data_IF_909589302476
#
_entry.id   IF_909589302476
#
_cell.length_a   1.000
_cell.length_b   1.000
_cell.length_c   1.000
_cell.angle_alpha   90.00
_cell.angle_beta   90.00
_cell.angle_gamma   90.00
#
_symmetry.space_group_name_H-M   'P 1'
#
loop_
_entity.id
_entity.type
_entity.pdbx_description
1 polymer ?
#
# COMPACT_ATOMS: atom_id res chain seq x y z
N UNK A 1 32.31 74.28 46.62
CA UNK A 1 31.98 73.40 46.38
C UNK A 1 33.45 71.99 47.15
N UNK A 2 33.58 71.85 48.50
CA UNK A 2 34.28 70.88 48.84
C UNK A 2 34.76 70.06 48.44
N UNK A 3 36.04 69.44 47.85
CA UNK A 3 36.35 68.59 47.37
C UNK A 3 36.42 67.77 48.26
N UNK A 4 36.85 67.50 49.41
CA UNK A 4 36.49 66.14 50.59
C UNK A 4 34.94 65.51 50.02
N UNK A 5 33.48 66.66 50.03
CA UNK A 5 32.31 66.06 49.83
C UNK A 5 31.99 65.19 48.64
N UNK A 6 32.65 65.42 47.63
CA UNK A 6 32.87 64.66 46.41
C UNK A 6 33.55 63.33 46.47
N UNK A 7 34.86 63.15 47.24
CA UNK A 7 35.69 62.12 47.22
C UNK A 7 34.51 60.93 48.44
N UNK A 8 34.26 61.84 49.31
CA UNK A 8 33.67 60.74 50.29
C UNK A 8 32.04 60.40 49.55
N UNK A 9 31.86 60.95 48.26
CA UNK A 9 30.83 60.52 47.58
C UNK A 9 31.07 59.28 47.18
N UNK A 10 32.60 59.64 46.04
CA UNK A 10 32.93 58.81 45.47
C UNK A 10 33.65 57.22 45.94
N UNK A 11 33.88 57.16 47.67
CA UNK A 11 34.10 56.13 48.37
C UNK A 11 33.29 55.45 48.69
N UNK A 12 32.13 55.94 48.86
CA UNK A 12 30.47 55.07 49.41
C UNK A 12 30.22 54.85 47.89
N UNK A 13 30.06 55.20 46.96
CA UNK A 13 29.85 54.91 45.42
C UNK A 13 30.52 53.60 45.35
N UNK A 14 32.13 53.24 45.28
CA UNK A 14 32.88 52.68 45.08
C UNK A 14 32.30 51.46 46.43
N UNK A 15 32.33 51.02 47.46
CA UNK A 15 31.86 50.29 47.93
C UNK A 15 30.25 49.57 47.77
N UNK A 16 29.79 50.51 46.97
CA UNK A 16 28.18 49.42 46.59
C UNK A 16 28.42 48.97 45.32
N UNK A 17 29.54 48.86 44.34
CA UNK A 17 29.86 48.29 42.77
C UNK A 17 30.45 47.11 43.16
N UNK A 18 31.42 46.99 44.33
CA UNK A 18 31.77 45.84 44.72
C UNK A 18 31.16 44.62 45.59
N UNK A 19 30.66 43.44 45.59
CA UNK A 19 30.09 42.56 45.85
C UNK A 19 28.28 42.49 45.68
N UNK A 20 28.38 42.75 44.38
CA UNK A 20 27.18 41.91 43.85
C UNK A 20 27.54 40.53 43.13
N UNK A 21 27.26 39.47 42.80
CA UNK A 21 27.73 38.58 41.49
C UNK A 21 26.48 38.88 40.51
N UNK A 22 27.01 38.98 39.68
CA UNK A 22 26.19 39.55 38.36
C UNK A 22 24.92 38.40 38.16
N UNK A 23 23.74 39.36 37.97
CA UNK A 23 22.44 38.69 37.95
C UNK A 23 22.65 37.47 37.40
N UNK A 24 22.85 37.64 35.64
CA UNK A 24 23.07 36.74 34.36
C UNK A 24 24.04 35.25 35.00
N UNK A 25 24.88 35.37 36.14
CA UNK A 25 25.64 34.39 36.79
C UNK A 25 24.79 33.71 37.66
N UNK A 26 23.65 34.63 38.31
CA UNK A 26 22.75 34.13 39.55
C UNK A 26 21.73 33.28 38.66
N UNK A 27 21.35 33.89 37.93
CA UNK A 27 20.05 33.25 37.13
C UNK A 27 20.40 31.89 36.21
N UNK A 28 21.92 31.66 36.35
CA UNK A 28 22.43 30.32 35.38
C UNK A 28 22.70 29.61 36.33
N UNK A 29 23.44 30.12 37.26
CA UNK A 29 23.43 28.79 38.89
C UNK A 29 22.14 28.40 39.30
N UNK A 30 21.09 29.20 38.91
CA UNK A 30 19.65 29.24 39.70
C UNK A 30 18.72 27.81 38.76
N UNK A 31 19.20 27.82 37.54
CA UNK A 31 18.62 27.44 36.25
C UNK A 31 19.29 25.83 36.64
N UNK A 32 20.66 26.14 36.67
CA UNK A 32 21.62 24.45 36.94
C UNK A 32 21.26 23.99 38.29
N UNK A 33 20.97 24.85 39.34
CA UNK A 33 20.63 24.31 40.61
C UNK A 33 19.44 23.57 40.73
N UNK A 34 18.50 23.53 39.84
CA UNK A 34 16.55 23.43 39.24
C UNK A 34 16.63 21.98 38.43
N UNK A 35 17.89 22.47 37.61
CA UNK A 35 18.49 21.09 36.55
C UNK A 35 18.57 19.65 37.50
N UNK A 36 19.70 19.98 37.86
CA UNK A 36 20.49 18.85 39.33
C UNK A 36 19.25 18.44 40.42
N UNK A 37 18.49 19.53 40.85
CA UNK A 37 17.58 18.90 42.07
C UNK A 37 16.54 18.10 40.79
N UNK A 38 16.18 18.47 39.68
CA UNK A 38 15.34 17.30 38.95
C UNK A 38 16.05 15.95 38.52
N UNK A 39 17.15 16.29 38.46
CA UNK A 39 18.13 15.19 38.27
C UNK A 39 18.72 13.92 39.45
N UNK A 40 18.38 14.80 40.26
CA UNK A 40 18.73 14.27 41.70
C UNK A 40 17.22 13.00 41.48
N UNK A 41 16.17 13.65 41.26
CA UNK A 41 15.15 13.34 42.12
C UNK A 41 14.77 12.04 40.78
N UNK A 42 15.10 12.03 39.49
CA UNK A 42 15.17 11.04 38.69
C UNK A 42 15.79 9.78 39.26
N UNK A 43 17.12 10.35 39.50
CA UNK A 43 17.96 9.05 39.89
C UNK A 43 17.40 8.47 41.47
N UNK A 44 17.19 9.23 42.08
CA UNK A 44 16.31 8.64 43.44
C UNK A 44 15.08 7.73 42.81
N UNK A 45 14.68 8.02 41.55
CA UNK A 45 13.08 7.44 41.33
C UNK A 45 13.62 5.85 40.78
N UNK A 46 14.97 6.03 39.68
CA UNK A 46 15.18 5.11 39.06
C UNK A 46 15.88 4.18 40.48
N UNK A 47 16.81 4.55 41.11
CA UNK A 47 17.38 3.80 42.52
C UNK A 47 16.35 2.84 43.19
N UNK A 48 15.24 3.70 43.67
CA UNK A 48 14.20 2.99 43.75
C UNK A 48 13.53 1.84 43.28
N UNK A 49 13.68 2.31 41.86
CA UNK A 49 12.79 1.11 40.90
C UNK A 49 14.29 0.28 40.81
N UNK A 50 15.62 0.25 40.64
CA UNK A 50 16.58 -1.06 41.08
C UNK A 50 16.75 -1.37 42.12
N UNK A 51 16.07 -1.37 43.65
CA UNK A 51 16.17 -1.90 44.43
C UNK A 51 15.10 -2.75 45.10
N UNK A 52 14.37 -1.76 44.69
CA UNK A 52 12.32 -2.41 45.36
C UNK A 52 11.30 -2.31 44.01
N UNK A 53 11.69 -2.22 43.05
CA UNK A 53 10.98 -2.64 41.53
C UNK A 53 10.58 -4.27 41.66
N UNK A 54 11.54 -5.16 41.59
CA UNK A 54 11.31 -6.10 40.40
C UNK A 54 10.36 -6.59 40.84
N UNK A 55 9.54 -7.03 42.31
CA UNK A 55 8.51 -7.84 42.55
C UNK A 55 7.67 -7.00 42.22
N UNK A 56 7.21 -5.85 42.36
CA UNK A 56 6.12 -4.69 41.97
C UNK A 56 5.85 -5.01 40.38
N UNK A 57 7.07 -4.58 39.89
CA UNK A 57 6.47 -4.58 38.38
C UNK A 57 6.37 -6.36 37.87
N UNK A 58 7.08 -7.51 38.68
CA UNK A 58 6.79 -8.54 38.12
C UNK A 58 5.06 -9.06 38.68
N UNK A 59 4.55 -8.38 39.27
CA UNK A 59 2.99 -8.69 39.97
C UNK A 59 2.22 -7.89 39.15
N UNK A 60 2.90 -6.60 38.76
CA UNK A 60 2.06 -6.17 37.72
C UNK A 60 2.02 -6.38 36.36
N UNK A 61 3.10 -7.21 35.52
CA UNK A 61 3.51 -7.84 34.44
C UNK A 61 1.81 -9.09 34.73
N UNK A 62 1.87 -9.76 35.76
CA UNK A 62 0.81 -11.05 35.78
C UNK A 62 -0.53 -10.41 36.03
N UNK A 63 -0.50 -9.90 36.53
CA UNK A 63 -1.94 -8.88 36.43
C UNK A 63 -2.67 -8.53 35.22
N UNK A 64 -1.44 -7.59 34.55
CA UNK A 64 -1.94 -7.31 33.00
C UNK A 64 -2.33 -8.27 32.27
N UNK A 65 -1.41 -9.50 32.52
CA UNK A 65 -1.50 -10.51 31.23
C UNK A 65 -2.89 -11.20 31.93
N UNK A 66 -3.33 -11.83 33.14
CA UNK A 66 -4.55 -12.22 33.27
C UNK A 66 -5.34 -11.24 32.91
N UNK A 67 -5.26 -10.18 32.92
CA UNK A 67 -6.58 -9.09 32.44
C UNK A 67 -6.69 -8.91 31.19
N UNK A 68 -6.14 -9.67 30.13
CA UNK A 68 -5.83 -9.82 28.87
C UNK A 68 -5.23 -8.34 28.24
N UNK A 69 -4.60 -7.48 29.20
CA UNK A 69 -4.08 -6.28 28.52
C UNK A 69 -2.20 -6.37 28.21
N UNK A 70 -2.08 -6.88 27.35
CA UNK A 70 -1.08 -7.15 26.75
C UNK A 70 -0.42 -6.68 26.41
N UNK A 71 -0.66 -4.94 25.96
CA UNK A 71 0.53 -3.89 25.80
C UNK A 71 0.61 -3.46 26.95
N UNK A 72 0.12 -2.92 27.87
CA UNK A 72 0.24 -2.45 29.21
C UNK A 72 1.75 -4.04 29.94
N UNK A 73 1.44 -5.34 29.97
CA UNK A 73 2.08 -6.09 30.21
C UNK A 73 3.60 -6.02 29.40
N UNK A 74 3.59 -5.65 28.04
CA UNK A 74 4.92 -5.63 27.25
C UNK A 74 5.60 -4.63 27.74
N UNK A 75 4.61 -3.49 28.11
CA UNK A 75 5.26 -2.19 29.02
C UNK A 75 6.39 -2.27 29.99
N UNK A 76 5.73 -3.31 30.78
CA UNK A 76 6.19 -3.27 32.17
C UNK A 76 6.98 -4.32 32.12
N UNK A 77 7.02 -5.45 31.23
CA UNK A 77 8.43 -6.38 30.45
C UNK A 77 9.62 -5.67 30.38
N UNK A 78 9.26 -4.38 29.28
CA UNK A 78 10.24 -3.85 28.90
C UNK A 78 10.95 -2.88 30.24
N UNK A 79 10.30 -2.50 30.99
CA UNK A 79 10.72 -2.18 32.26
C UNK A 79 11.19 -2.77 33.34
N UNK A 80 10.71 -4.07 33.14
CA UNK A 80 11.60 -5.29 34.42
C UNK A 80 12.89 -5.41 33.49
N UNK A 81 13.30 -6.08 32.13
CA UNK A 81 14.39 -5.84 31.49
C UNK A 81 14.97 -4.54 31.36
N UNK A 82 15.10 -3.17 31.69
CA UNK A 82 15.60 -2.16 31.62
C UNK A 82 16.36 -2.62 33.05
N UNK A 83 15.22 -2.27 34.16
CA UNK A 83 15.77 -2.31 35.52
C UNK A 83 16.16 -3.33 36.35
N UNK A 84 15.63 -4.41 36.14
CA UNK A 84 16.33 -5.66 36.80
C UNK A 84 16.22 -7.26 35.93
N UNK A 85 17.52 -7.17 34.89
CA UNK A 85 17.46 -8.24 33.45
C UNK A 85 18.00 -9.50 34.11
N UNK A 86 18.06 -9.59 35.35
CA UNK A 86 17.96 -11.31 36.17
C UNK A 86 16.92 -11.79 36.61
N UNK A 87 15.73 -11.00 36.37
CA UNK A 87 14.15 -11.49 36.53
C UNK A 87 13.72 -11.46 34.97
N UNK A 88 14.19 -11.42 33.92
CA UNK A 88 13.86 -12.14 32.53
C UNK A 88 14.28 -13.19 32.73
N UNK A 89 14.99 -13.77 32.95
CA UNK A 89 15.72 -15.52 33.09
C UNK A 89 15.02 -16.19 33.80
N UNK A 90 13.42 -15.57 34.83
CA UNK A 90 12.99 -16.60 35.75
C UNK A 90 11.87 -17.34 34.91
N UNK A 91 11.23 -18.54 34.91
CA UNK A 91 10.49 -19.60 33.98
C UNK A 91 9.27 -19.17 33.71
N UNK A 92 9.11 -18.72 34.73
CA UNK A 92 7.83 -17.86 34.73
C UNK A 92 7.55 -16.61 34.31
N UNK A 93 8.48 -15.42 33.94
CA UNK A 93 8.91 -14.13 33.12
C UNK A 93 8.44 -14.31 31.38
N UNK A 94 9.89 -15.68 31.49
CA UNK A 94 9.93 -16.34 30.17
C UNK A 94 8.47 -16.80 29.71
N UNK A 95 7.80 -17.50 30.27
CA UNK A 95 6.33 -18.26 29.58
C UNK A 95 5.53 -16.57 29.28
N UNK A 96 5.40 -16.24 30.61
CA UNK A 96 4.99 -15.28 30.39
C UNK A 96 5.09 -13.83 28.61
N UNK A 97 6.53 -13.69 28.87
CA UNK A 97 6.87 -12.63 27.77
C UNK A 97 6.33 -13.74 26.16
N UNK A 98 6.77 -15.07 25.93
CA UNK A 98 6.25 -15.53 24.97
C UNK A 98 4.86 -15.51 24.43
N UNK A 99 4.33 -15.67 25.60
CA UNK A 99 2.60 -15.60 25.52
C UNK A 99 2.08 -14.88 25.15
N UNK A 100 2.89 -13.08 25.32
CA UNK A 100 2.91 -11.84 24.97
C UNK A 100 2.65 -12.06 23.40
N UNK A 101 4.10 -11.99 23.11
CA UNK A 101 4.65 -11.88 21.98
C UNK A 101 3.64 -12.69 21.00
N UNK A 102 2.64 -14.07 21.28
CA UNK A 102 2.20 -14.60 20.25
C UNK A 102 0.79 -14.20 20.09
N UNK A 103 0.46 -13.58 21.46
CA UNK A 103 -0.91 -12.94 21.58
C UNK A 103 -0.86 -11.40 20.89
N UNK A 104 -0.30 -10.46 20.75
CA UNK A 104 0.20 -9.28 20.00
C UNK A 104 0.41 -9.88 18.05
N UNK A 105 0.86 -11.22 17.81
CA UNK A 105 1.14 -11.62 16.50
C UNK A 105 0.00 -11.56 16.10
N UNK A 106 -1.05 -12.40 16.68
CA UNK A 106 -1.94 -12.73 16.57
C UNK A 106 -3.45 -11.59 16.34
N UNK A 107 -3.20 -10.47 17.28
CA UNK A 107 -4.13 -9.63 17.24
C UNK A 107 -3.46 -8.52 15.80
N UNK A 108 -2.33 -8.82 15.72
CA UNK A 108 -1.73 -7.88 14.58
C UNK A 108 -2.14 -8.81 13.23
N UNK A 109 -1.99 -9.75 13.23
CA UNK A 109 -2.98 -10.53 11.74
C UNK A 109 -4.13 -10.56 11.93
N UNK A 110 -4.62 -10.42 12.51
CA UNK A 110 -6.21 -10.25 12.93
C UNK A 110 -6.63 -8.92 12.05
N UNK A 111 -5.98 -7.43 12.73
CA UNK A 111 -6.19 -6.27 12.43
C UNK A 111 -5.86 -5.88 11.25
N UNK A 112 -4.33 -6.95 10.67
CA UNK A 112 -4.41 -6.91 9.22
C UNK A 112 -5.23 -7.43 8.23
N UNK A 113 -6.25 -8.21 9.00
CA UNK A 113 -6.99 -9.50 8.46
C UNK A 113 -8.43 -8.12 8.16
N UNK A 114 -9.04 -7.53 9.19
CA UNK A 114 -9.72 -6.76 9.26
C UNK A 114 -9.76 -5.28 8.58
N UNK A 115 -8.80 -4.99 8.21
CA UNK A 115 -8.60 -3.94 7.21
C UNK A 115 -8.45 -4.19 6.38
N UNK A 116 -7.96 -5.52 5.85
CA UNK A 116 -7.59 -5.88 4.34
C UNK A 116 -9.46 -5.71 3.74
N UNK A 117 -10.25 -6.93 4.61
CA UNK A 117 -11.61 -6.66 4.05
C UNK A 117 -12.54 -5.61 4.43
N UNK A 118 -12.23 -4.77 5.20
CA UNK A 118 -12.58 -3.25 5.05
C UNK A 118 -12.70 -2.67 3.78
N UNK A 119 -10.92 -2.73 3.39
CA UNK A 119 -10.88 -2.17 2.58
C UNK A 119 -11.91 -2.91 1.26
N UNK A 120 -11.61 -4.07 1.22
CA UNK A 120 -12.50 -4.85 0.22
C UNK A 120 -13.78 -4.76 -0.38
N UNK A 121 -14.51 -4.59 1.24
CA UNK A 121 -15.94 -4.65 1.35
C UNK A 121 -16.47 -2.47 0.50
N UNK A 122 -15.60 -1.86 0.75
CA UNK A 122 -15.19 -0.29 0.74
C UNK A 122 -15.02 -0.56 -0.92
N UNK A 123 -14.27 -1.42 -1.74
CA UNK A 123 -14.22 -1.31 -3.25
C UNK A 123 -15.20 -2.62 -3.57
N UNK A 124 -16.08 -3.00 -2.96
CA UNK A 124 -16.17 -4.17 -3.45
C UNK A 124 -17.04 -4.25 -5.44
N UNK A 125 -17.71 -2.64 -5.47
CA UNK A 125 -18.50 -2.06 -6.98
C UNK A 125 -17.70 -2.00 -7.58
N UNK A 126 -16.42 -1.29 -6.97
CA UNK A 126 -15.48 -0.73 -7.96
C UNK A 126 -14.77 -1.55 -8.54
N UNK A 127 -15.03 -1.08 -10.11
CA UNK A 127 -14.38 -2.49 -11.26
C UNK A 127 -13.68 -1.30 -12.10
N UNK A 128 -13.30 -0.49 -11.83
CA UNK A 128 -12.33 0.30 -12.64
C UNK A 128 -12.62 0.70 -14.02
N UNK A 129 -12.14 0.31 -15.00
CA UNK A 129 -12.56 0.70 -16.40
C UNK A 129 -13.18 -0.45 -17.02
N UNK A 130 -13.59 -1.39 -16.22
CA UNK A 130 -14.54 -3.01 -16.34
C UNK A 130 -15.78 -2.49 -16.24
N UNK A 131 -16.55 -2.94 -17.23
CA UNK A 131 -17.79 -3.17 -17.13
C UNK A 131 -18.52 -4.33 -18.06
N UNK A 132 -19.75 -4.62 -16.65
CA UNK A 132 -20.05 -6.30 -17.03
C UNK A 132 -21.43 -5.89 -17.76
N UNK A 133 -21.71 -6.05 -19.12
CA UNK A 133 -22.98 -6.14 -19.60
C UNK A 133 -23.76 -7.25 -20.25
N UNK A 134 -24.38 -6.92 -21.20
CA UNK A 134 -25.14 -8.50 -21.86
C UNK A 134 -25.15 -8.02 -23.60
N UNK A 135 -25.57 -9.24 -24.09
CA UNK A 135 -25.68 -9.54 -25.75
C UNK A 135 -26.69 -8.70 -25.34
N UNK A 136 -27.18 -8.72 -27.14
CA UNK A 136 -28.69 -7.94 -27.29
C UNK A 136 -29.46 -9.41 -28.54
N UNK A 137 -30.52 -9.49 -28.12
CA UNK A 137 -31.58 -10.41 -29.13
C UNK A 137 -31.07 -9.12 -30.67
N UNK A 138 -32.11 -9.78 -31.30
CA UNK A 138 -32.55 -9.43 -32.94
C UNK A 138 -33.11 -8.13 -32.65
N UNK A 139 -33.64 -8.32 -31.13
CA UNK A 139 -35.13 -6.91 -31.07
C UNK A 139 -33.97 -5.81 -30.47
N UNK A 140 -33.10 -5.64 -29.93
CA UNK A 140 -31.92 -4.94 -29.31
C UNK A 140 -32.24 -5.17 -27.77
N UNK A 141 -33.26 -6.13 -27.24
CA UNK A 141 -33.19 -6.44 -25.84
C UNK A 141 -32.15 -7.34 -25.42
N UNK A 142 -31.25 -7.19 -23.83
CA UNK A 142 -30.95 -7.79 -23.03
C UNK A 142 -30.67 -9.32 -22.88
N UNK A 143 -29.80 -9.88 -23.47
CA UNK A 143 -29.86 -11.39 -23.43
C UNK A 143 -29.07 -11.52 -21.59
N UNK A 144 -29.40 -12.91 -21.61
CA UNK A 144 -28.77 -13.58 -20.13
C UNK A 144 -27.44 -13.80 -20.34
N UNK A 145 -26.89 -13.59 -21.19
CA UNK A 145 -25.44 -13.55 -21.80
C UNK A 145 -25.23 -12.61 -20.88
N UNK A 146 -23.93 -12.69 -20.51
CA UNK A 146 -23.14 -11.52 -20.11
C UNK A 146 -21.37 -11.61 -20.44
N UNK A 147 -21.15 -10.36 -20.32
CA UNK A 147 -19.57 -10.00 -20.55
C UNK A 147 -18.94 -8.92 -20.33
N UNK A 148 -17.77 -8.74 -19.80
CA UNK A 148 -17.33 -7.71 -19.58
C UNK A 148 -16.19 -7.17 -20.77
N UNK A 149 -16.31 -5.98 -20.48
CA UNK A 149 -15.41 -4.95 -21.86
C UNK A 149 -15.02 -4.07 -20.79
N UNK A 150 -14.44 -2.90 -21.64
CA UNK A 150 -13.31 -1.96 -21.12
C UNK A 150 -15.29 -0.80 -20.94
N UNK A 151 -14.66 0.41 -20.31
CA UNK A 151 -15.60 1.49 -20.34
C UNK A 151 -16.01 2.39 -21.21
N UNK A 152 -14.54 3.08 -21.21
CA UNK A 152 -14.24 3.43 -22.77
C UNK A 152 -12.94 2.76 -23.73
N UNK A 153 -13.10 3.32 -24.61
CA UNK A 153 -11.70 2.62 -25.94
C UNK A 153 -10.61 2.28 -25.39
N UNK A 154 -9.77 1.80 -25.24
CA UNK A 154 -8.36 1.38 -25.01
C UNK A 154 -7.16 2.27 -26.46
N UNK A 155 -6.57 2.82 -26.45
CA UNK A 155 -5.82 4.09 -27.28
C UNK A 155 -4.73 3.15 -27.74
N UNK A 156 -4.33 3.10 -28.97
CA UNK A 156 -3.04 2.64 -28.97
C UNK A 156 -2.36 3.16 -30.42
N UNK A 157 -1.84 2.08 -31.02
CA UNK A 157 -1.58 2.38 -32.31
C UNK A 157 -1.40 1.32 -33.57
N UNK A 158 -1.45 1.79 -34.60
CA UNK A 158 -1.17 0.22 -35.71
C UNK A 158 -0.43 0.91 -36.94
N UNK A 159 0.12 0.00 -37.44
CA UNK A 159 1.19 0.24 -38.75
C UNK A 159 0.59 -0.54 -39.62
N UNK A 160 0.19 -0.42 -41.30
CA UNK A 160 0.46 -1.67 -42.34
C UNK A 160 1.02 -0.82 -43.57
N UNK A 161 0.93 -1.52 -44.41
CA UNK A 161 1.71 -0.94 -45.60
C UNK A 161 1.04 0.74 -46.29
N UNK A 162 0.09 1.13 -45.93
CA UNK A 162 -0.78 2.41 -46.34
C UNK A 162 -0.24 3.17 -45.32
N UNK A 163 -0.07 3.16 -43.65
CA UNK A 163 0.50 4.07 -42.66
C UNK A 163 1.31 3.59 -41.82
N UNK A 164 1.79 4.42 -40.82
CA UNK A 164 2.44 4.06 -39.62
C UNK A 164 2.00 5.05 -38.63
N UNK A 165 2.19 4.17 -37.65
CA UNK A 165 1.83 4.75 -35.58
C UNK A 165 0.56 5.28 -36.24
N UNK A 166 -0.46 4.64 -36.92
CA UNK A 166 -2.12 5.55 -36.76
C UNK A 166 -2.53 5.05 -35.79
N UNK A 167 -3.84 5.96 -35.65
CA UNK A 167 -4.46 5.83 -33.85
C UNK A 167 -5.10 4.85 -34.42
N UNK A 168 -5.40 4.05 -33.28
CA UNK A 168 -6.06 2.15 -32.68
C UNK A 168 -6.81 2.56 -31.69
N UNK A 169 -7.96 2.36 -31.56
CA UNK A 169 -8.75 2.08 -30.73
C UNK A 169 -9.32 0.19 -30.23
N UNK A 170 -9.36 -0.06 -29.03
CA UNK A 170 -9.45 -1.66 -28.49
C UNK A 170 -10.58 -1.64 -27.71
N UNK A 171 -11.44 -2.22 -28.23
CA UNK A 171 -12.09 -3.07 -27.11
C UNK A 171 -12.40 -4.62 -26.92
N UNK A 172 -12.56 -5.01 -25.13
CA UNK A 172 -11.93 -6.29 -24.86
C UNK A 172 -13.88 -6.72 -24.73
N UNK A 173 -13.60 -8.15 -25.08
CA UNK A 173 -15.07 -9.37 -25.07
C UNK A 173 -14.63 -10.25 -24.39
N UNK A 174 -15.35 -10.01 -22.89
CA UNK A 174 -14.69 -11.25 -21.69
C UNK A 174 -15.36 -12.11 -21.42
N UNK A 175 -15.94 -13.20 -21.94
CA UNK A 175 -17.01 -14.35 -21.86
C UNK A 175 -16.91 -15.20 -20.36
N UNK A 176 -15.23 -15.31 -20.42
CA UNK A 176 -15.32 -16.38 -19.36
C UNK A 176 -13.82 -16.38 -19.11
N UNK A 177 -12.92 -16.67 -17.97
CA UNK A 177 -11.45 -16.76 -18.36
C UNK A 177 -11.31 -17.68 -19.20
N UNK A 178 -11.51 -18.40 -20.36
CA UNK A 178 -11.34 -19.16 -21.26
C UNK A 178 -11.95 -18.77 -22.17
N UNK A 179 -12.51 -17.50 -22.68
CA UNK A 179 -13.42 -16.94 -23.87
C UNK A 179 -13.26 -15.72 -23.64
N UNK A 180 -12.01 -15.18 -24.71
CA UNK A 180 -11.97 -13.82 -24.67
C UNK A 180 -11.52 -13.45 -26.14
N UNK A 181 -12.11 -12.48 -26.41
CA UNK A 181 -12.28 -11.83 -27.82
C UNK A 181 -11.28 -10.23 -27.64
N UNK A 182 -10.41 -9.97 -28.27
CA UNK A 182 -10.63 -8.22 -28.51
C UNK A 182 -10.82 -7.82 -30.17
N UNK A 183 -11.78 -6.50 -29.91
CA UNK A 183 -11.99 -6.24 -31.76
C UNK A 183 -10.80 -4.68 -31.15
N UNK A 184 -10.65 -4.42 -32.51
CA UNK A 184 -9.53 -3.77 -32.89
C UNK A 184 -10.27 -2.38 -33.85
N UNK A 185 -9.74 -1.15 -34.01
CA UNK A 185 -10.76 -0.25 -34.63
C UNK A 185 -9.97 0.84 -35.56
N UNK A 186 -8.99 0.48 -36.61
CA UNK A 186 -8.23 1.23 -37.25
C UNK A 186 -8.38 2.50 -37.37
N UNK A 187 -7.79 3.95 -37.31
CA UNK A 187 -7.72 5.26 -36.90
C UNK A 187 -8.90 5.55 -36.20
N UNK A 188 -8.60 4.95 -35.47
CA UNK A 188 -9.67 5.02 -34.12
C UNK A 188 -11.18 5.70 -34.46
N UNK A 189 -11.75 4.27 -35.59
CA UNK A 189 -12.93 4.39 -36.44
C UNK A 189 -13.89 3.09 -35.59
N UNK A 190 -15.27 3.74 -35.70
CA UNK A 190 -16.91 2.40 -35.90
C UNK A 190 -16.57 1.44 -36.20
N UNK A 191 -16.10 1.04 -37.53
CA UNK A 191 -15.68 -0.49 -37.66
C UNK A 191 -14.42 -1.16 -37.76
N UNK A 192 -14.89 -2.12 -36.85
CA UNK A 192 -13.69 -3.05 -36.63
C UNK A 192 -12.78 -3.33 -37.36
N UNK A 193 -11.25 -4.15 -37.63
CA UNK A 193 -10.64 -4.35 -38.26
C UNK A 193 -11.85 -6.57 -38.67
N UNK A 194 -11.44 -6.46 -40.34
CA UNK A 194 -12.91 -7.47 -40.72
C UNK A 194 -12.12 -9.09 -41.43
N UNK A 195 -11.99 -9.97 -41.19
CA UNK A 195 -11.52 -11.14 -41.60
C UNK A 195 -12.58 -11.47 -42.65
N UNK A 196 -12.46 -12.07 -43.63
CA UNK A 196 -13.34 -12.70 -44.96
C UNK A 196 -13.07 -14.34 -44.51
N UNK A 197 -12.20 -14.19 -44.47
CA UNK A 197 -11.27 -15.86 -44.21
C UNK A 197 -10.85 -15.92 -42.73
N UNK A 198 -9.88 -17.31 -42.34
CA UNK A 198 -9.65 -17.29 -41.45
C UNK A 198 -7.97 -16.62 -40.76
N UNK A 199 -8.06 -15.98 -40.34
CA UNK A 199 -6.70 -14.84 -40.36
C UNK A 199 -5.97 -15.03 -38.96
N UNK A 200 -4.27 -15.61 -38.74
CA UNK A 200 -4.46 -15.53 -37.92
C UNK A 200 -3.26 -14.75 -37.44
N UNK A 201 -3.19 -14.50 -35.36
CA UNK A 201 -2.20 -13.59 -35.07
C UNK A 201 -1.09 -14.04 -34.34
N UNK A 202 0.15 -13.22 -34.17
CA UNK A 202 1.08 -13.49 -33.25
C UNK A 202 0.52 -12.26 -31.96
N UNK A 203 0.74 -12.68 -30.49
CA UNK A 203 0.16 -11.65 -30.21
C UNK A 203 1.29 -11.48 -28.56
N UNK A 204 2.24 -11.01 -28.43
CA UNK A 204 2.86 -10.77 -27.56
C UNK A 204 2.68 -9.94 -26.11
N UNK A 205 2.05 -10.12 -24.74
CA UNK A 205 1.60 -9.66 -23.37
C UNK A 205 2.64 -9.67 -22.47
N UNK A 206 2.72 -8.47 -22.23
CA UNK A 206 4.05 -7.66 -20.57
C UNK A 206 2.94 -7.69 -19.73
N UNK A 207 2.94 -8.09 -18.34
CA UNK A 207 2.27 -7.93 -17.17
C UNK A 207 3.10 -6.94 -16.55
N UNK A 208 2.69 -6.81 -15.29
CA UNK A 208 3.09 -5.35 -14.24
C UNK A 208 4.42 -5.68 -14.24
N UNK A 209 4.69 -6.54 -13.86
CA UNK A 209 5.84 -7.41 -13.14
C UNK A 209 6.98 -7.47 -14.37
N UNK A 210 6.73 -7.44 -15.60
CA UNK A 210 7.32 -7.80 -17.23
C UNK A 210 7.53 -9.26 -17.22
N UNK A 211 6.70 -9.83 -16.69
CA UNK A 211 6.94 -11.19 -17.15
C UNK A 211 5.73 -11.02 -18.55
N UNK A 212 6.31 -11.62 -19.53
CA UNK A 212 6.12 -11.95 -21.15
C UNK A 212 5.58 -12.70 -21.53
N UNK A 213 4.50 -12.95 -21.96
CA UNK A 213 4.15 -14.12 -23.25
C UNK A 213 3.37 -14.10 -23.92
N UNK A 214 4.13 -15.03 -25.31
CA UNK A 214 3.42 -15.43 -26.73
C UNK A 214 2.18 -16.18 -27.06
N UNK A 215 1.29 -15.32 -27.56
CA UNK A 215 -0.15 -16.21 -27.88
C UNK A 215 -0.51 -16.25 -29.15
N UNK A 216 -1.25 -17.22 -29.15
CA UNK A 216 -2.06 -16.47 -30.55
C UNK A 216 -3.38 -16.42 -30.66
N UNK A 217 -4.10 -15.83 -31.49
CA UNK A 217 -5.41 -15.09 -31.77
C UNK A 217 -5.83 -15.40 -33.52
N UNK A 218 -6.89 -15.80 -33.44
CA UNK A 218 -7.73 -15.99 -35.26
C UNK A 218 -8.81 -14.95 -35.08
N UNK A 219 -8.81 -14.21 -36.17
CA UNK A 219 -10.04 -13.58 -36.33
C UNK A 219 -10.70 -14.21 -37.59
N UNK A 220 -12.07 -14.48 -36.95
CA UNK A 220 -12.94 -15.47 -38.14
C UNK A 220 -13.99 -14.54 -38.52
N UNK A 221 -14.31 -13.32 -38.39
CA UNK A 221 -14.81 -11.96 -38.21
C UNK A 221 -14.33 -10.95 -38.55
N UNK A 222 -15.37 -10.27 -37.14
CA UNK A 222 -15.08 -8.67 -36.59
C UNK A 222 -14.04 -8.58 -35.64
N UNK A 223 -13.11 -9.62 -34.81
CA UNK A 223 -12.85 -9.79 -33.47
C UNK A 223 -11.89 -10.59 -33.33
N UNK A 224 -10.31 -10.66 -32.96
CA UNK A 224 -9.61 -11.36 -32.51
C UNK A 224 -9.73 -12.90 -31.43
N UNK A 225 -10.17 -13.88 -31.29
CA UNK A 225 -10.32 -14.33 -30.62
C UNK A 225 -9.16 -15.16 -30.21
N UNK A 226 -9.64 -15.70 -28.64
CA UNK A 226 -8.09 -15.96 -28.44
C UNK A 226 -8.49 -17.98 -27.79
N UNK A 227 -7.92 -19.02 -27.94
CA UNK A 227 -7.96 -20.30 -27.81
C UNK A 227 -8.33 -19.86 -25.74
N UNK A 228 -8.69 -21.13 -25.55
CA UNK A 228 -8.73 -21.69 -24.19
C UNK A 228 -8.00 -20.91 -23.31
N UNK A 229 -6.53 -21.57 -23.91
CA UNK A 229 -5.46 -21.71 -22.79
C UNK A 229 -4.72 -20.18 -23.04
N UNK A 230 -4.72 -19.56 -24.34
CA UNK A 230 -4.20 -18.22 -24.24
C UNK A 230 -5.35 -17.22 -23.46
N UNK A 231 -6.66 -17.40 -23.45
CA UNK A 231 -7.48 -16.28 -22.70
C UNK A 231 -7.16 -16.62 -21.32
N UNK A 232 -6.76 -17.83 -20.48
CA UNK A 232 -6.30 -18.08 -19.17
C UNK A 232 -5.39 -16.91 -18.71
N UNK A 233 -4.42 -17.12 -19.82
CA UNK A 233 -2.71 -16.10 -19.63
C UNK A 233 -3.09 -14.95 -19.44
N UNK A 234 -3.89 -14.49 -20.26
CA UNK A 234 -4.88 -13.14 -20.31
C UNK A 234 -5.47 -12.39 -19.14
N UNK A 235 -6.60 -13.44 -19.00
CA UNK A 235 -7.18 -13.53 -17.86
C UNK A 235 -6.43 -13.59 -16.58
N UNK A 236 -5.47 -14.09 -16.48
CA UNK A 236 -4.88 -14.19 -14.99
C UNK A 236 -3.66 -12.65 -14.72
N UNK A 237 -3.16 -12.63 -15.99
CA UNK A 237 -2.80 -10.95 -16.01
C UNK A 237 -3.39 -9.94 -15.99
N UNK A 238 -4.58 -10.21 -16.05
CA UNK A 238 -6.03 -9.33 -15.46
C UNK A 238 -6.42 -9.45 -14.05
N UNK A 239 -6.59 -10.71 -14.14
CA UNK A 239 -6.67 -10.44 -12.39
C UNK A 239 -5.59 -10.29 -11.74
N UNK A 240 -4.12 -9.77 -11.86
CA UNK A 240 -3.01 -9.11 -11.49
C UNK A 240 -3.09 -7.76 -11.30
N UNK A 241 -4.06 -7.40 -11.94
CA UNK A 241 -4.10 -5.60 -11.86
C UNK A 241 -3.04 -5.01 -12.84
N UNK A 242 -2.95 -3.90 -12.57
CA UNK A 242 -1.78 -3.02 -12.56
C UNK A 242 -1.86 -2.34 -14.47
N UNK A 243 -0.37 -2.60 -14.90
CA UNK A 243 -0.27 -1.85 -16.11
C UNK A 243 -0.02 -3.16 -17.21
N UNK A 244 -0.63 -3.60 -18.45
CA UNK A 244 -0.52 -4.80 -19.79
C UNK A 244 -0.26 -3.67 -21.03
N UNK A 245 0.70 -4.79 -21.50
CA UNK A 245 1.08 -3.83 -22.67
C UNK A 245 0.81 -4.88 -23.84
N UNK A 246 0.26 -5.06 -24.90
CA UNK A 246 -0.31 -5.70 -25.83
C UNK A 246 0.67 -5.25 -27.51
N UNK A 247 1.45 -6.13 -28.05
CA UNK A 247 1.62 -6.13 -29.46
C UNK A 247 1.24 -7.43 -30.23
N UNK A 248 0.65 -7.02 -31.46
CA UNK A 248 -0.35 -7.74 -31.92
C UNK A 248 0.25 -7.61 -33.55
N UNK A 249 0.93 -8.90 -34.10
CA UNK A 249 1.23 -8.78 -35.78
C UNK A 249 0.01 -10.02 -36.39
N UNK A 250 -0.31 -9.97 -37.58
CA UNK A 250 -0.82 -10.55 -38.48
C UNK A 250 0.62 -12.20 -38.56
N UNK A 251 0.05 -12.76 -39.16
CA UNK A 251 0.95 -13.85 -39.13
C UNK A 251 0.90 -14.30 -40.94
N UNK A 252 -0.01 -13.61 -41.76
CA UNK A 252 0.27 -13.51 -43.39
C UNK A 252 0.53 -12.36 -43.77
N UNK A 253 0.09 -11.07 -43.23
CA UNK A 253 1.03 -10.21 -43.30
C UNK A 253 1.55 -9.39 -42.74
N UNK A 254 2.63 -9.84 -41.97
CA UNK A 254 3.49 -9.42 -40.50
C UNK A 254 3.95 -7.83 -41.18
N UNK A 255 3.59 -7.31 -42.40
CA UNK A 255 3.59 -5.62 -42.00
C UNK A 255 2.33 -5.20 -41.16
N UNK A 256 1.14 -5.89 -41.16
CA UNK A 256 0.15 -5.38 -40.23
C UNK A 256 0.57 -6.10 -38.52
N UNK A 257 0.90 -4.26 -37.86
CA UNK A 257 0.78 -4.65 -36.16
C UNK A 257 0.49 -3.58 -35.58
N UNK A 258 -0.30 -4.28 -34.44
CA UNK A 258 -1.12 -3.66 -33.74
C UNK A 258 -0.63 -3.13 -32.07
N UNK A 259 -0.23 -1.93 -31.70
CA UNK A 259 0.19 -2.04 -30.00
C UNK A 259 -0.42 -0.79 -29.38
N UNK A 260 -1.10 -1.65 -27.91
CA UNK A 260 -1.67 -0.85 -27.01
C UNK A 260 -1.57 -1.05 -25.69
N UNK A 261 -1.78 -0.12 -24.95
CA UNK A 261 -1.67 -0.60 -23.63
C UNK A 261 -2.50 -0.09 -22.44
N UNK A 262 -3.04 -0.89 -21.47
CA UNK A 262 -4.09 -0.85 -20.57
C UNK A 262 -2.95 -0.14 -19.78
N UNK A 263 -3.50 0.94 -18.79
CA UNK A 263 -2.18 1.83 -18.05
C UNK A 263 -2.71 1.31 -16.56
N UNK A 264 -4.00 0.62 -16.23
CA UNK A 264 -4.61 0.74 -14.96
C UNK A 264 -5.68 -0.87 -15.53
N UNK A 265 -5.73 -1.91 -15.39
CA UNK A 265 -6.22 -3.50 -14.94
C UNK A 265 -7.16 -3.42 -13.69
N UNK A 266 -6.67 -2.60 -12.81
CA UNK A 266 -6.97 -2.88 -11.36
C UNK A 266 -8.63 -3.08 -11.61
N UNK A 267 -9.07 -4.00 -10.58
CA UNK A 267 -11.25 -4.21 -10.23
C UNK A 267 -11.27 -4.65 -11.00
N UNK A 268 -10.54 -5.75 -12.12
CA UNK A 268 -11.19 -6.59 -12.80
C UNK A 268 -12.00 -8.06 -12.02
N UNK A 269 -11.33 -8.60 -11.14
CA UNK A 269 -11.20 -9.03 -10.20
C UNK A 269 -13.13 -9.20 -9.74
N UNK A 270 -13.35 -7.81 -9.37
CA UNK A 270 -15.33 -7.25 -9.02
C UNK A 270 -15.88 -7.73 -10.28
N UNK A 271 -15.24 -6.93 -11.56
CA UNK A 271 -16.17 -7.04 -12.75
C UNK A 271 -16.37 -8.99 -13.47
N UNK A 272 -15.10 -9.75 -12.88
CA UNK A 272 -15.53 -11.22 -12.98
C UNK A 272 -16.36 -11.44 -11.81
N UNK A 273 -16.49 -11.13 -10.63
CA UNK A 273 -17.21 -11.31 -9.74
C UNK A 273 -18.57 -11.25 -10.28
N UNK A 274 -18.56 -9.89 -10.41
CA UNK A 274 -20.29 -9.51 -10.83
C UNK A 274 -20.63 -10.69 -12.09
N UNK A 275 -20.02 -10.48 -13.01
CA UNK A 275 -20.28 -11.68 -14.03
C UNK A 275 -20.62 -12.96 -14.03
N UNK A 276 -19.66 -13.44 -13.15
CA UNK A 276 -20.23 -14.82 -12.69
C UNK A 276 -21.36 -15.21 -12.02
N UNK A 277 -21.22 -14.23 -10.74
CA UNK A 277 -22.37 -14.28 -9.51
C UNK A 277 -21.41 -15.24 -8.11
N UNK A 278 -20.03 -15.20 -8.10
CA UNK A 278 -19.16 -15.71 -7.33
C UNK A 278 -18.69 -14.69 -6.40
#
# INVERSE_FOLDING_TARGET
>A
MNAVKIIEFFIVALFLSSCGVPKTDYEKLQHENEALKSEIQTLRNDLDEYINGAARTSALIKKAFEESNFTDAKEKLALLEKYHPEEMEKPEIIRISRQIDAKEKEEALRKEAEEKERIRLENLNNTGIWQVTHYVDNFGEPTKDGYIRNTNLISGTFSNTATQNSPLDVRFLINSSSDIDIMLFEYAGNNPVKAYSKETYSVQIQDKDGKRNSLSATNYSDRLSFGESASRIIHNALMKGGSLKFRIIEDDTPTTQYQFDIVNADWYENAYRILTGK
#
